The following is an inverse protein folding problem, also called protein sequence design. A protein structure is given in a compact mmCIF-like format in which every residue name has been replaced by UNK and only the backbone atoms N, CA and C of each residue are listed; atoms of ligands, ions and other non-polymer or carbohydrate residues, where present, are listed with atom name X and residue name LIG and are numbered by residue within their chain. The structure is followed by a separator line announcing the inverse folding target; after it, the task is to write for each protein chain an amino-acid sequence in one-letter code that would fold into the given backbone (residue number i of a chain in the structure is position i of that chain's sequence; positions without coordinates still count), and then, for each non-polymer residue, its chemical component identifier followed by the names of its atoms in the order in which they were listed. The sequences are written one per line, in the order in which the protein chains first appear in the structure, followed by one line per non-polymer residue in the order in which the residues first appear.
data_IF_919888314298
#
_entry.id   IF_919888314298
#
_cell.length_a   1.000
_cell.length_b   1.000
_cell.length_c   1.000
_cell.angle_alpha   90.00
_cell.angle_beta   90.00
_cell.angle_gamma   90.00
#
_symmetry.space_group_name_H-M   'P 1'
#
loop_
_entity.id
_entity.type
_entity.pdbx_description
1 polymer ?
#
# COMPACT_ATOMS: atom_id res chain seq x y z
N UNK A 1 -4.93 21.41 -13.67
CA UNK A 1 -4.39 20.01 -13.25
C UNK A 1 -5.73 19.05 -13.36
N UNK A 2 -5.23 17.55 -13.68
CA UNK A 2 -6.44 16.26 -14.07
C UNK A 2 -7.13 16.29 -12.95
N UNK A 3 -8.23 15.47 -13.23
CA UNK A 3 -9.07 15.22 -12.22
C UNK A 3 -8.15 13.83 -11.28
N UNK A 4 -7.47 13.09 -12.11
CA UNK A 4 -6.85 12.12 -11.38
C UNK A 4 -5.99 12.42 -10.39
N UNK A 5 -5.24 13.73 -10.93
CA UNK A 5 -4.45 14.22 -10.24
C UNK A 5 -4.93 15.05 -9.10
N UNK A 6 -5.81 15.17 -8.80
CA UNK A 6 -6.24 15.57 -7.64
C UNK A 6 -6.61 14.73 -6.34
N UNK A 7 -7.90 13.56 -7.20
CA UNK A 7 -7.70 12.41 -6.70
C UNK A 7 -6.10 11.95 -5.86
N UNK A 8 -5.09 11.79 -6.89
CA UNK A 8 -4.22 11.06 -6.22
C UNK A 8 -3.59 11.77 -5.31
N UNK A 9 -3.60 13.38 -5.17
CA UNK A 9 -2.99 14.23 -3.48
C UNK A 9 -4.24 13.70 -2.68
N UNK A 10 -5.74 14.14 -2.61
CA UNK A 10 -6.33 13.49 -1.86
C UNK A 10 -5.95 11.75 -1.21
N UNK A 11 -5.46 10.95 -1.53
CA UNK A 11 -4.78 9.50 -1.52
C UNK A 11 -4.18 9.96 -0.42
N UNK A 12 -3.01 10.83 -1.10
CA UNK A 12 -1.70 11.18 -0.18
C UNK A 12 -2.07 11.88 1.36
N UNK A 13 -2.84 12.59 1.12
CA UNK A 13 -3.19 13.37 2.32
C UNK A 13 -3.81 12.58 3.24
N UNK A 14 -5.01 11.57 2.85
CA UNK A 14 -5.06 10.20 4.26
C UNK A 14 -4.31 9.28 4.04
N UNK A 15 -2.98 9.00 3.49
CA UNK A 15 -2.20 8.04 4.02
C UNK A 15 -1.34 9.18 5.14
N UNK A 16 -0.80 10.47 4.37
CA UNK A 16 0.31 10.99 5.48
C UNK A 16 -0.57 11.16 6.65
N UNK A 17 -2.14 11.16 6.84
CA UNK A 17 -2.53 11.58 8.23
C UNK A 17 -2.76 10.10 8.62
N UNK A 18 -2.86 8.98 8.31
CA UNK A 18 -3.03 7.73 8.59
C UNK A 18 -1.40 6.66 8.88
N UNK A 19 -0.70 7.27 8.73
CA UNK A 19 0.61 6.76 8.59
C UNK A 19 1.87 8.10 8.78
N UNK A 20 2.95 7.21 9.05
CA UNK A 20 4.01 8.14 8.83
C UNK A 20 4.91 8.18 7.58
N UNK A 21 5.22 8.88 6.87
CA UNK A 21 5.96 8.38 5.30
C UNK A 21 7.08 8.32 5.92
N UNK A 22 7.91 7.59 5.68
CA UNK A 22 8.86 6.98 5.78
C UNK A 22 10.14 7.60 4.89
N UNK A 23 10.86 8.88 6.20
CA UNK A 23 11.86 9.47 5.28
C UNK A 23 13.18 8.95 4.45
N UNK A 24 13.17 7.88 4.97
CA UNK A 24 14.32 6.93 4.45
C UNK A 24 14.79 6.46 2.97
N UNK A 25 15.30 8.15 2.62
CA UNK A 25 15.89 7.56 0.96
C UNK A 25 15.02 7.39 0.00
N UNK A 26 13.92 7.86 -0.57
CA UNK A 26 13.48 8.03 -1.85
C UNK A 26 13.61 9.21 -2.51
N UNK A 27 14.21 9.41 -3.57
CA UNK A 27 13.91 10.47 -4.65
C UNK A 27 12.57 9.28 -5.31
N UNK A 28 11.49 9.80 -5.33
CA UNK A 28 10.25 8.73 -5.86
C UNK A 28 9.17 9.37 -6.81
N UNK A 29 9.73 9.75 -7.95
CA UNK A 29 8.73 10.69 -8.97
C UNK A 29 7.31 9.77 -8.85
N UNK A 30 7.40 8.51 -8.78
CA UNK A 30 6.33 7.55 -8.83
C UNK A 30 5.51 6.77 -8.17
N UNK A 31 6.05 6.89 -6.43
CA UNK A 31 5.75 6.34 -5.57
C UNK A 31 6.19 6.58 -4.19
N UNK A 32 5.19 6.71 -2.97
CA UNK A 32 5.41 7.47 -1.81
C UNK A 32 4.96 5.63 -0.97
N UNK A 33 6.20 5.98 0.35
CA UNK A 33 6.39 4.80 1.13
C UNK A 33 5.72 5.57 2.72
N UNK A 34 4.40 4.35 3.09
CA UNK A 34 3.90 5.29 4.43
C UNK A 34 4.23 3.42 5.44
N UNK A 35 4.41 4.22 6.81
CA UNK A 35 4.15 3.09 7.59
C UNK A 35 3.13 3.44 8.88
N UNK A 36 1.84 2.44 8.38
CA UNK A 36 0.43 2.93 9.41
C UNK A 36 1.05 2.30 10.43
N UNK A 37 1.28 3.11 11.60
CA UNK A 37 0.97 2.61 12.83
C UNK A 37 0.08 1.80 13.53
N UNK A 38 -0.13 0.90 14.15
CA UNK A 38 -0.94 0.49 14.86
C UNK A 38 -0.86 0.22 16.53
N UNK A 39 -1.57 -0.47 16.71
CA UNK A 39 -2.11 0.26 18.35
C UNK A 39 -1.09 -1.46 18.84
N UNK A 40 -0.48 -1.54 19.74
CA UNK A 40 0.26 -3.15 20.13
C UNK A 40 0.51 -3.87 19.32
N UNK A 41 1.15 -3.61 17.84
CA UNK A 41 1.51 -4.36 16.99
C UNK A 41 2.71 -3.53 16.24
N UNK A 42 3.41 -4.88 15.18
CA UNK A 42 4.30 -4.47 14.35
C UNK A 42 3.71 -3.56 13.16
N UNK A 43 4.08 -2.26 12.98
CA UNK A 43 3.64 -1.51 11.84
C UNK A 43 3.97 -1.78 10.39
N UNK A 44 2.36 -1.79 9.67
CA UNK A 44 2.40 -2.17 8.09
C UNK A 44 2.76 -1.10 7.41
N UNK A 45 3.77 -1.91 6.42
CA UNK A 45 4.59 -1.23 5.38
C UNK A 45 2.99 -1.03 4.04
N UNK A 46 2.97 -0.03 3.93
CA UNK A 46 2.12 0.34 2.44
C UNK A 46 3.09 1.27 1.19
N UNK A 47 3.12 0.64 0.52
CA UNK A 47 3.18 1.78 -1.02
C UNK A 47 2.19 2.36 -1.42
N UNK A 48 2.15 3.61 -2.22
CA UNK A 48 1.60 4.15 -2.77
C UNK A 48 1.99 4.27 -4.44
N UNK A 49 0.81 4.36 -5.39
CA UNK A 49 1.68 4.36 -6.49
C UNK A 49 1.05 6.21 -6.79
N UNK A 50 2.07 7.01 -7.10
CA UNK A 50 1.59 8.76 -7.14
C UNK A 50 1.86 8.88 -8.71
N UNK A 51 2.38 8.13 -9.31
CA UNK A 51 3.17 8.33 -11.20
C UNK A 51 1.95 8.67 -11.87
N UNK A 52 1.91 10.09 -12.80
CA UNK A 52 1.12 10.43 -13.49
C UNK A 52 0.41 9.13 -14.52
N UNK A 53 0.61 8.12 -14.71
CA UNK A 53 0.96 7.48 -15.64
C UNK A 53 -0.10 6.18 -15.09
N UNK A 54 0.38 5.72 -13.95
CA UNK A 54 -0.35 4.97 -13.61
C UNK A 54 -1.58 5.11 -13.06
N UNK A 55 -2.20 4.14 -12.08
CA UNK A 55 -3.37 3.94 -11.14
C UNK A 55 -3.14 4.58 -10.48
N UNK A 56 -4.04 5.15 -9.10
CA UNK A 56 -3.92 5.28 -7.94
C UNK A 56 -3.14 3.67 -6.97
N UNK A 57 -2.98 3.35 -6.99
CA UNK A 57 -2.69 1.79 -6.74
C UNK A 57 -2.25 1.78 -5.09
N UNK A 58 -2.40 1.15 -4.18
CA UNK A 58 -1.86 0.77 -3.70
C UNK A 58 -1.71 -0.31 -2.93
N UNK A 59 -0.37 -1.11 -2.45
CA UNK A 59 0.11 -2.00 -2.11
C UNK A 59 0.30 -2.19 -0.80
N UNK A 60 -0.08 -3.98 0.09
CA UNK A 60 0.21 -4.31 1.15
C UNK A 60 0.40 -5.45 1.18
N UNK A 61 0.75 -5.92 2.48
CA UNK A 61 0.51 -7.59 2.63
C UNK A 61 -0.89 -8.18 2.14
N UNK A 62 -0.42 -9.21 1.73
CA UNK A 62 -1.76 -10.08 1.36
C UNK A 62 -3.50 -10.57 2.43
N UNK A 63 -2.62 -10.49 3.48
CA UNK A 63 -3.29 -10.83 4.52
C UNK A 63 -4.66 -9.52 4.78
N UNK A 64 -4.12 -8.49 4.31
CA UNK A 64 -4.98 -7.01 4.28
C UNK A 64 -6.18 -7.11 3.66
N UNK A 65 -5.98 -8.04 2.36
CA UNK A 65 -7.14 -8.17 1.83
C UNK A 65 -8.89 -9.12 2.06
N UNK A 66 -8.11 -9.99 3.32
CA UNK A 66 -9.21 -11.00 4.07
C UNK A 66 -9.77 -9.83 5.00
N UNK A 67 -9.10 -8.91 5.08
CA UNK A 67 -10.10 -7.52 5.74
C UNK A 67 -10.62 -6.49 5.20
N UNK A 68 -10.98 -6.34 3.57
CA UNK A 68 -10.74 -4.87 3.03
C UNK A 68 -12.31 -5.99 2.38
N UNK A 69 -13.29 -5.31 1.97
CA UNK A 69 -14.60 -5.11 1.27
C UNK A 69 -15.20 -4.82 0.30
N UNK A 70 -15.44 -4.77 -0.77
CA UNK A 70 -15.87 -3.78 -1.64
C UNK A 70 -15.04 -2.93 -2.73
N UNK A 71 -13.30 -3.37 -2.08
CA UNK A 71 -12.77 -2.83 -2.96
C UNK A 71 -11.95 -3.68 -3.85
N UNK A 72 -11.95 -3.08 -4.79
CA UNK A 72 -11.03 -4.00 -6.02
C UNK A 72 -9.49 -4.68 -6.02
N UNK A 73 -9.17 -5.76 -5.64
CA UNK A 73 -8.08 -6.03 -5.03
C UNK A 73 -7.11 -7.24 -6.02
N UNK A 74 -6.09 -7.12 -6.18
CA UNK A 74 -5.58 -8.51 -6.95
C UNK A 74 -4.37 -8.70 -6.23
N UNK A 75 -4.34 -10.13 -5.83
CA UNK A 75 -3.04 -10.94 -4.87
C UNK A 75 -1.86 -11.09 -5.92
N UNK A 76 -1.06 -10.47 -5.59
CA UNK A 76 0.58 -10.82 -6.68
C UNK A 76 1.51 -11.58 -5.33
N UNK A 77 1.61 -12.46 -5.77
CA UNK A 77 2.52 -13.90 -5.11
C UNK A 77 4.18 -13.23 -5.22
N UNK A 78 4.83 -13.79 -3.95
CA UNK A 78 5.89 -13.43 -4.06
C UNK A 78 7.03 -13.54 -5.18
N UNK A 79 5.98 -15.31 -5.15
CA UNK A 79 7.20 -16.30 -6.34
C UNK A 79 6.77 -15.80 -8.01
N UNK A 80 5.74 -15.23 -8.57
CA UNK A 80 5.29 -14.75 -9.20
C UNK A 80 6.23 -13.09 -9.25
N UNK A 81 6.38 -12.33 -8.42
CA UNK A 81 6.98 -10.90 -8.74
C UNK A 81 8.75 -11.18 -8.52
N UNK A 82 8.94 -12.56 -8.36
CA UNK A 82 10.57 -12.57 -8.03
C UNK A 82 11.02 -13.64 -9.79
N UNK A 83 9.74 -13.94 -10.40
CA UNK A 83 9.87 -14.52 -11.84
C UNK A 83 10.07 -13.84 -13.36
N UNK A 84 9.88 -12.30 -13.03
CA UNK A 84 9.76 -11.69 -14.06
C UNK A 84 10.54 -9.52 -13.77
N UNK A 85 11.80 -10.66 -14.42
CA UNK A 85 12.63 -9.43 -13.99
C UNK A 85 12.73 -8.07 -14.94
N UNK A 86 11.84 -6.89 -14.76
CA UNK A 86 12.19 -5.92 -15.70
C UNK A 86 11.08 -5.48 -16.32
N UNK A 87 10.23 -6.72 -16.55
CA UNK A 87 8.69 -6.05 -16.83
C UNK A 87 7.69 -5.87 -15.61
N UNK A 88 7.84 -6.60 -14.59
CA UNK A 88 6.84 -6.01 -13.56
C UNK A 88 8.10 -6.48 -12.12
N UNK A 89 9.38 -6.70 -12.40
CA UNK A 89 10.31 -7.05 -10.86
C UNK A 89 9.81 -6.28 -9.76
N UNK A 90 9.92 -6.73 -8.67
CA UNK A 90 9.42 -6.03 -7.69
C UNK A 90 9.67 -4.77 -7.70
N UNK A 91 8.47 -3.43 -7.78
CA UNK A 91 9.39 -2.41 -7.50
C UNK A 91 10.57 -2.21 -6.84
N UNK A 92 11.44 -1.36 -7.66
CA UNK A 92 12.59 -1.20 -6.64
C UNK A 92 12.26 -0.25 -5.74
N UNK A 93 11.24 0.54 -5.31
CA UNK A 93 10.72 0.92 -3.72
C UNK A 93 9.88 -0.23 -2.78
N UNK A 94 9.61 -1.37 -3.78
CA UNK A 94 9.02 -2.54 -2.89
C UNK A 94 10.39 -3.60 -2.05
N UNK A 95 11.42 -3.47 -3.24
CA UNK A 95 12.80 -3.88 -2.60
C UNK A 95 13.47 -3.35 -1.36
N UNK A 96 12.99 -2.15 -0.89
CA UNK A 96 13.64 -1.37 -0.19
C UNK A 96 13.06 -1.54 0.95
N UNK A 97 11.31 -2.35 1.07
CA UNK A 97 10.57 -2.37 2.50
C UNK A 97 10.44 -3.79 2.73
N UNK A 98 11.20 -4.30 3.90
CA UNK A 98 12.02 -5.26 4.03
C UNK A 98 10.45 -6.26 4.49
N UNK A 99 8.82 -5.99 4.82
CA UNK A 99 7.74 -6.89 4.97
C UNK A 99 7.06 -6.51 3.63
N UNK A 100 7.50 -5.43 2.59
CA UNK A 100 6.72 -6.11 1.56
C UNK A 100 7.60 -6.64 0.22
N UNK A 101 9.34 -6.68 0.12
CA UNK A 101 9.62 -7.35 -0.46
C UNK A 101 9.35 -8.65 -0.69
N UNK A 102 9.85 -9.74 0.82
CA UNK A 102 9.15 -11.04 0.68
C UNK A 102 7.88 -11.66 0.92
N UNK A 103 6.83 -10.89 0.72
CA UNK A 103 5.53 -11.44 1.02
C UNK A 103 4.59 -11.36 -0.07
N UNK A 104 3.49 -11.96 0.11
CA UNK A 104 2.65 -12.01 -0.69
C UNK A 104 2.09 -10.63 -0.71
N UNK A 105 1.63 -10.30 -2.06
CA UNK A 105 0.83 -8.66 -1.70
C UNK A 105 -0.47 -8.35 -1.89
N UNK A 106 -1.63 -7.96 -1.52
CA UNK A 106 -2.56 -7.07 -2.15
C UNK A 106 -2.35 -5.90 -2.98
N UNK A 107 -2.96 -5.95 -4.00
CA UNK A 107 -2.93 -4.66 -4.98
C UNK A 107 -4.11 -3.70 -4.93
N UNK A 108 -4.51 -3.06 -4.25
CA UNK A 108 -6.34 -2.44 -4.59
C UNK A 108 -5.53 -1.26 -5.54
N UNK A 109 -7.05 -1.40 -6.37
CA UNK A 109 -7.40 0.24 -7.25
C UNK A 109 -8.53 0.79 -6.72
N UNK A 110 -8.07 1.86 -5.68
CA UNK A 110 -9.18 2.32 -5.09
C UNK A 110 -9.83 3.59 -6.29
N UNK A 111 -11.03 3.16 -6.36
CA UNK A 111 -12.03 4.39 -7.15
C UNK A 111 -12.43 5.81 -6.21
N UNK A 112 -12.50 5.49 -4.95
CA UNK A 112 -13.15 6.46 -3.94
C UNK A 112 -12.33 6.85 -3.01
N UNK A 113 -12.63 8.12 -2.44
CA UNK A 113 -11.77 8.34 -1.54
C UNK A 113 -12.22 7.37 -0.05
N UNK A 114 -13.71 6.66 -0.47
CA UNK A 114 -14.04 5.56 0.68
C UNK A 114 -13.22 4.38 0.73
N UNK A 115 -13.37 4.12 -0.67
CA UNK A 115 -11.98 2.85 -0.92
C UNK A 115 -10.83 2.56 0.15
N UNK A 116 -10.24 4.25 -0.26
CA UNK A 116 -9.09 4.57 0.31
C UNK A 116 -9.18 4.19 2.22
N UNK A 117 -10.42 4.96 2.86
CA UNK A 117 -10.57 4.96 3.84
C UNK A 117 -10.85 3.45 4.21
N UNK A 118 -11.40 2.47 3.51
CA UNK A 118 -12.15 1.06 4.07
C UNK A 118 -10.32 0.67 3.98
N UNK A 119 -9.25 0.56 2.96
CA UNK A 119 -7.91 -0.29 3.04
C UNK A 119 -7.18 0.19 4.55
N UNK A 120 -7.11 1.91 4.72
CA UNK A 120 -6.49 2.11 6.06
C UNK A 120 -6.87 1.50 7.17
N UNK A 121 -8.33 1.54 7.41
CA UNK A 121 -9.18 1.13 8.69
C UNK A 121 -9.11 -0.37 9.10
N UNK A 122 -9.11 -1.50 7.69
CA UNK A 122 -8.68 -2.78 7.80
C UNK A 122 -6.68 -2.88 8.01
N UNK A 123 -6.31 -2.11 8.07
CA UNK A 123 -4.34 -1.96 7.78
C UNK A 123 -4.95 -1.72 9.65
N UNK A 124 -5.56 -1.06 10.30
CA UNK A 124 -5.58 -0.17 11.61
C UNK A 124 -6.32 -1.53 12.43
N UNK A 125 -7.36 -2.11 11.90
CA UNK A 125 -8.32 -3.09 12.74
C UNK A 125 -7.11 -4.42 13.03
N UNK A 126 -6.63 -5.06 11.49
CA UNK A 126 -5.35 -6.01 11.79
C UNK A 126 -4.67 -5.82 12.90
N UNK A 127 -4.51 -4.93 13.64
CA UNK A 127 -3.47 -4.64 14.73
C UNK A 127 -4.07 -5.06 16.11
N UNK A 128 -5.57 -4.81 16.55
CA UNK A 128 -6.35 -5.00 17.48
C UNK A 128 -6.46 -6.68 17.65
N UNK A 129 -6.62 -7.60 16.74
CA UNK A 129 -6.47 -8.69 16.88
C UNK A 129 -5.41 -9.41 16.99
N UNK A 130 -4.23 -9.06 16.75
CA UNK A 130 -2.97 -9.85 17.48
C UNK A 130 -2.46 -9.76 18.45
N UNK A 131 -3.65 -9.22 19.69
CA UNK A 131 -2.91 -9.20 21.11
C UNK A 131 -3.40 -10.55 21.56
N UNK A 132 -3.88 -11.43 20.91
CA UNK A 132 -4.66 -12.73 21.72
C UNK A 132 -4.14 -14.16 21.22
N UNK A 133 -2.43 -14.45 21.97
CA UNK A 133 -2.09 -15.53 21.93
C UNK A 133 -1.61 -15.58 23.22
#
# INVERSE_FOLDING_TARGET
MSLNMQFKKQIERLLDQAGREHRAKHQGVYANRYVIHVTGGVPFDVMYEKGAKTPPNIWCLAKVADHVSGVECEIDSADRLRRIPGQYGRHSALEKMPQLANADLAKFVPKTLTDVRTIIDAIKSLSENSVKS
#
